data_IF_595721391467
#
_entry.id   IF_595721391467
#
_cell.length_a   1.000
_cell.length_b   1.000
_cell.length_c   1.000
_cell.angle_alpha   90.00
_cell.angle_beta   90.00
_cell.angle_gamma   90.00
#
_symmetry.space_group_name_H-M   'P 1'
#
loop_
_entity.id
_entity.type
_entity.pdbx_description
1 polymer ?
#
# COMPACT_ATOMS: atom_id res chain seq x y z
N UNK A 1 6.17 -10.55 -19.48
CA UNK A 1 7.62 -11.17 -18.82
C UNK A 1 8.23 -11.75 -19.91
N UNK A 2 7.82 -12.57 -20.71
CA UNK A 2 8.57 -12.84 -21.71
C UNK A 2 9.45 -12.21 -22.46
N UNK A 3 9.01 -11.01 -23.22
CA UNK A 3 9.41 -10.17 -24.08
C UNK A 3 10.66 -9.37 -22.80
N UNK A 4 10.55 -9.41 -21.69
CA UNK A 4 11.73 -8.37 -21.09
C UNK A 4 12.82 -9.35 -21.28
N UNK A 5 12.46 -10.73 -20.62
CA UNK A 5 13.41 -12.01 -20.51
C UNK A 5 14.24 -12.08 -21.75
N UNK A 6 13.87 -12.23 -22.90
CA UNK A 6 13.69 -12.07 -24.49
C UNK A 6 15.29 -10.98 -24.55
N UNK A 7 14.90 -10.09 -23.92
CA UNK A 7 15.84 -8.73 -24.09
C UNK A 7 16.67 -8.63 -23.05
N UNK A 8 16.99 -9.56 -22.26
CA UNK A 8 17.89 -9.64 -21.30
C UNK A 8 17.84 -8.92 -19.91
N UNK A 9 16.48 -8.58 -19.66
CA UNK A 9 15.67 -7.82 -18.51
C UNK A 9 15.59 -8.72 -17.22
N UNK A 10 15.27 -8.77 -16.20
CA UNK A 10 14.28 -9.04 -15.15
C UNK A 10 12.97 -9.44 -15.09
N UNK A 11 11.98 -10.10 -15.14
CA UNK A 11 10.47 -10.30 -15.58
C UNK A 11 10.11 -9.88 -14.00
N UNK A 12 9.10 -9.79 -13.68
CA UNK A 12 7.57 -9.50 -12.27
C UNK A 12 7.75 -11.16 -12.12
N UNK A 13 7.25 -12.49 -13.02
CA UNK A 13 8.00 -13.56 -13.11
C UNK A 13 9.16 -14.61 -12.46
N UNK A 14 9.89 -13.42 -12.67
CA UNK A 14 11.27 -14.01 -12.71
C UNK A 14 11.49 -13.53 -11.16
N UNK A 15 10.92 -12.51 -10.77
CA UNK A 15 11.17 -11.97 -9.26
C UNK A 15 10.90 -12.39 -8.42
N UNK A 16 9.68 -12.87 -8.87
CA UNK A 16 8.31 -13.72 -7.91
C UNK A 16 9.11 -15.23 -7.44
N UNK A 17 9.38 -15.41 -8.48
CA UNK A 17 10.18 -17.20 -8.55
C UNK A 17 11.18 -16.90 -7.74
N UNK A 18 12.03 -16.08 -7.41
CA UNK A 18 13.24 -16.20 -6.53
C UNK A 18 12.66 -15.78 -5.09
N UNK A 19 11.12 -15.34 -4.83
CA UNK A 19 10.88 -14.97 -3.47
C UNK A 19 9.71 -16.44 -3.32
N UNK A 20 9.52 -16.74 -4.02
CA UNK A 20 8.96 -18.22 -4.45
C UNK A 20 9.40 -19.57 -3.55
N UNK A 21 10.71 -19.89 -3.85
CA UNK A 21 12.12 -20.26 -4.14
C UNK A 21 12.35 -20.94 -2.62
N UNK A 22 11.66 -20.13 -1.76
CA UNK A 22 12.39 -20.24 -0.02
C UNK A 22 10.60 -20.62 0.44
N UNK A 23 9.68 -21.15 -0.65
CA UNK A 23 8.70 -21.77 -0.29
C UNK A 23 8.59 -23.15 -0.77
N UNK A 24 9.00 -23.58 -1.87
CA UNK A 24 9.03 -24.61 -2.51
C UNK A 24 10.29 -24.42 -3.15
N UNK A 25 10.75 -26.19 -3.11
CA UNK A 25 11.65 -26.57 -3.65
C UNK A 25 11.64 -27.15 -5.50
N UNK A 26 12.62 -27.31 -6.07
CA UNK A 26 12.57 -27.61 -7.20
C UNK A 26 12.11 -29.24 -7.15
N UNK A 27 12.50 -29.79 -6.32
CA UNK A 27 12.14 -31.80 -6.76
C UNK A 27 10.58 -31.44 -5.78
N UNK A 28 9.88 -30.74 -5.25
CA UNK A 28 8.69 -30.23 -4.55
C UNK A 28 7.85 -29.97 -5.96
N UNK A 29 8.08 -29.52 -6.48
CA UNK A 29 7.51 -29.17 -7.78
C UNK A 29 7.58 -30.46 -9.18
N UNK A 30 8.62 -31.28 -9.21
CA UNK A 30 8.75 -31.86 -9.45
C UNK A 30 7.64 -33.15 -9.46
N UNK A 31 7.84 -33.64 -7.89
CA UNK A 31 6.38 -34.51 -7.30
C UNK A 31 5.27 -34.04 -7.65
N UNK A 32 5.19 -33.09 -7.08
CA UNK A 32 4.15 -32.27 -7.63
C UNK A 32 3.14 -31.88 -9.41
N UNK A 33 4.17 -32.06 -10.22
CA UNK A 33 3.87 -32.14 -11.66
C UNK A 33 3.36 -32.78 -12.03
N UNK A 34 2.79 -33.56 -13.27
CA UNK A 34 2.53 -34.10 -14.26
C UNK A 34 3.48 -34.57 -15.24
N UNK A 35 3.87 -35.88 -16.11
CA UNK A 35 4.46 -35.23 -17.29
C UNK A 35 4.56 -34.35 -18.34
N UNK A 36 2.63 -33.77 -17.81
CA UNK A 36 2.23 -32.89 -19.09
C UNK A 36 2.18 -32.08 -18.57
N UNK A 37 2.50 -31.26 -17.35
CA UNK A 37 2.82 -30.26 -16.88
C UNK A 37 1.64 -30.04 -16.32
N UNK A 38 0.59 -30.51 -15.52
CA UNK A 38 -0.37 -30.28 -15.58
C UNK A 38 -0.04 -30.71 -13.68
N UNK A 39 -1.07 -30.21 -12.72
CA UNK A 39 -0.19 -30.10 -11.51
C UNK A 39 -1.25 -31.07 -10.71
N UNK A 40 -0.76 -32.41 -9.99
CA UNK A 40 -1.25 -33.74 -9.38
C UNK A 40 -2.27 -33.09 -8.15
N UNK A 41 -1.97 -32.11 -7.64
CA UNK A 41 -2.53 -31.71 -6.36
C UNK A 41 -2.48 -30.21 -6.60
N UNK A 42 -3.71 -29.25 -6.08
CA UNK A 42 -3.32 -27.69 -5.51
C UNK A 42 -3.36 -27.65 -3.68
N UNK A 43 -1.94 -26.87 -3.68
CA UNK A 43 -1.70 -26.23 -2.47
C UNK A 43 -1.75 -24.71 -2.41
N UNK A 44 -1.95 -24.23 -2.02
CA UNK A 44 -1.93 -23.09 -2.03
C UNK A 44 -1.30 -22.59 -0.90
N UNK A 45 -0.03 -22.06 -1.24
CA UNK A 45 1.14 -21.55 -0.53
C UNK A 45 0.95 -20.04 -0.36
N UNK A 46 0.46 -19.17 -1.45
CA UNK A 46 0.69 -17.96 -1.11
C UNK A 46 -0.58 -17.05 -1.82
N UNK A 47 -0.92 -16.48 -0.89
CA UNK A 47 -2.77 -15.95 -1.22
C UNK A 47 -2.68 -14.68 -1.12
N UNK A 48 -2.88 -13.91 -2.06
CA UNK A 48 -2.65 -12.23 -2.06
C UNK A 48 -4.35 -12.02 -2.21
N UNK A 49 -5.22 -11.28 -1.01
CA UNK A 49 -6.80 -11.33 -1.05
C UNK A 49 -6.57 -10.05 -0.68
N UNK A 50 -7.80 -10.18 -1.83
CA UNK A 50 -8.69 -8.62 -2.10
C UNK A 50 -10.53 -9.07 -2.17
N UNK A 51 -10.75 -8.24 -1.04
CA UNK A 51 -11.89 -8.86 -0.97
C UNK A 51 -13.13 -7.90 -1.51
N UNK A 52 -12.85 -6.63 -1.30
CA UNK A 52 -13.60 -5.46 -2.23
C UNK A 52 -13.28 -3.93 -2.13
N UNK A 53 -13.36 -3.13 -2.78
CA UNK A 53 -13.43 -1.73 -2.72
C UNK A 53 -13.51 -0.80 -1.47
N UNK A 54 -14.13 -1.55 -0.35
CA UNK A 54 -14.54 -1.05 0.87
C UNK A 54 -13.44 -0.29 1.15
N UNK A 55 -12.98 1.04 1.74
CA UNK A 55 -12.52 2.06 2.40
C UNK A 55 -12.89 3.05 3.33
N UNK A 56 -12.62 3.52 4.03
CA UNK A 56 -13.01 4.80 4.61
C UNK A 56 -12.48 6.20 4.29
N UNK A 57 -11.81 6.25 3.21
CA UNK A 57 -10.72 7.18 2.94
C UNK A 57 -10.68 7.52 1.40
N UNK A 58 -10.67 8.75 1.25
CA UNK A 58 -10.68 9.02 -0.28
C UNK A 58 -9.34 9.84 -0.85
N UNK A 59 -8.23 8.84 -1.09
CA UNK A 59 -7.42 9.50 -0.93
C UNK A 59 -6.62 10.03 -2.25
N UNK A 60 -6.32 11.46 -2.52
CA UNK A 60 -5.85 11.90 -3.55
C UNK A 60 -5.11 11.13 -5.24
N UNK A 61 -4.58 10.33 -4.50
CA UNK A 61 -4.09 8.99 -5.77
C UNK A 61 -5.02 7.88 -6.17
N UNK A 62 -6.15 7.97 -4.90
CA UNK A 62 -6.41 6.84 -5.19
C UNK A 62 -7.93 6.83 -6.48
N UNK A 63 -8.63 5.85 -6.92
CA UNK A 63 -9.66 5.98 -7.36
C UNK A 63 -11.07 5.49 -7.14
N UNK A 64 -12.01 5.67 -7.71
CA UNK A 64 -13.11 4.83 -7.08
C UNK A 64 -13.14 3.51 -7.47
N UNK A 65 -12.71 2.89 -7.67
CA UNK A 65 -12.46 1.19 -8.36
C UNK A 65 -11.67 0.48 -6.87
N UNK A 66 -10.85 1.36 -6.46
CA UNK A 66 -10.15 1.35 -4.82
C UNK A 66 -11.00 1.19 -4.00
N UNK A 67 -11.70 2.24 -3.52
CA UNK A 67 -12.30 3.06 -2.78
C UNK A 67 -13.75 3.45 -2.78
N UNK A 68 -14.70 2.59 -2.63
CA UNK A 68 -16.33 3.07 -2.11
C UNK A 68 -16.56 4.48 -1.96
N UNK A 69 -15.93 4.98 -0.71
CA UNK A 69 -16.33 6.38 -0.02
C UNK A 69 -15.76 7.14 -1.57
N UNK A 70 -14.36 7.46 -2.21
CA UNK A 70 -14.38 7.53 -3.44
C UNK A 70 -15.24 7.77 -4.66
N UNK A 71 -15.66 6.51 -4.45
CA UNK A 71 -16.77 6.19 -5.63
C UNK A 71 -17.95 7.31 -5.41
N UNK A 72 -18.40 6.94 -3.74
CA UNK A 72 -19.23 7.91 -3.42
C UNK A 72 -19.38 9.51 -3.61
N UNK A 73 -18.09 9.98 -3.23
CA UNK A 73 -17.65 11.39 -3.54
C UNK A 73 -18.10 11.67 -5.13
N UNK A 74 -17.39 11.09 -6.34
CA UNK A 74 -18.18 11.78 -7.26
C UNK A 74 -19.57 11.32 -8.10
N UNK A 75 -19.80 10.41 -7.47
CA UNK A 75 -21.78 9.20 -7.81
C UNK A 75 -21.85 9.34 -9.11
N UNK A 76 -21.59 9.97 -10.17
CA UNK A 76 -21.88 9.57 -11.36
C UNK A 76 -21.88 8.80 -12.63
N UNK A 77 -20.48 7.89 -11.88
CA UNK A 77 -20.46 6.29 -12.76
C UNK A 77 -21.31 5.12 -12.07
N UNK A 78 -21.54 5.37 -11.16
CA UNK A 78 -22.23 3.82 -10.00
C UNK A 78 -23.20 3.86 -10.45
N UNK A 79 -24.51 4.61 -10.21
CA UNK A 79 -25.80 4.38 -10.00
C UNK A 79 -26.35 4.04 -8.64
N UNK A 80 -25.07 4.46 -7.60
CA UNK A 80 -25.87 4.29 -6.30
C UNK A 80 -24.72 2.46 -5.85
N UNK A 81 -24.29 2.02 -7.32
CA UNK A 81 -23.70 0.55 -6.50
C UNK A 81 -21.90 1.19 -6.54
N UNK A 82 -21.48 1.90 -5.34
CA UNK A 82 -20.58 2.00 -5.31
C UNK A 82 -19.15 1.40 -4.65
N UNK A 83 -19.98 0.24 -4.29
CA UNK A 83 -18.81 -1.62 -3.20
C UNK A 83 -18.94 -2.16 -4.77
N UNK A 84 -17.58 -2.88 -5.13
CA UNK A 84 -16.97 -3.89 -5.57
C UNK A 84 -16.72 -4.55 -4.82
N UNK A 85 -17.35 -5.92 -5.12
CA UNK A 85 -16.76 -7.15 -4.75
C UNK A 85 -15.86 -7.93 -5.55
N UNK A 86 -14.83 -8.62 -5.03
CA UNK A 86 -13.91 -9.15 -5.80
C UNK A 86 -15.05 -10.84 -6.00
N UNK A 87 -15.65 -11.01 -4.95
CA UNK A 87 -16.26 -12.49 -5.11
C UNK A 87 -17.67 -12.28 -4.92
N UNK A 88 -18.44 -12.95 -5.86
CA UNK A 88 -20.15 -12.92 -5.72
C UNK A 88 -21.13 -13.55 -4.33
N UNK A 89 -19.96 -14.71 -3.74
CA UNK A 89 -20.36 -15.33 -2.63
C UNK A 89 -20.29 -14.51 -1.13
N UNK A 90 -20.86 -14.36 -0.57
CA UNK A 90 -20.52 -13.27 0.96
C UNK A 90 -20.44 -14.54 2.12
N UNK A 91 -20.20 -15.78 1.45
CA UNK A 91 -20.01 -17.06 2.65
C UNK A 91 -18.82 -17.49 2.23
N UNK A 92 -17.53 -17.56 3.21
CA UNK A 92 -16.29 -17.82 3.71
C UNK A 92 -16.13 -19.64 3.72
N UNK A 93 -17.00 -19.92 4.02
CA UNK A 93 -17.35 -21.30 3.51
C UNK A 93 -17.03 -21.89 2.16
N UNK A 94 -18.09 -20.91 1.06
CA UNK A 94 -17.83 -21.00 -0.38
C UNK A 94 -16.35 -20.71 -0.50
N UNK A 95 -15.72 -19.19 -0.45
CA UNK A 95 -14.59 -19.13 -0.58
C UNK A 95 -13.59 -20.45 -0.13
N UNK A 96 -13.46 -21.02 1.14
CA UNK A 96 -12.77 -22.17 1.36
C UNK A 96 -12.66 -23.50 0.78
N UNK A 97 -14.18 -23.90 0.34
CA UNK A 97 -14.32 -24.99 -1.12
C UNK A 97 -14.16 -24.84 -2.22
N UNK A 98 -13.71 -23.49 -2.37
CA UNK A 98 -13.14 -23.05 -4.16
C UNK A 98 -11.97 -22.93 -3.97
N UNK A 99 -11.24 -22.44 -3.31
CA UNK A 99 -9.40 -22.15 -3.02
C UNK A 99 -8.86 -23.26 -2.11
N UNK A 100 -9.53 -24.33 -1.78
CA UNK A 100 -9.07 -25.73 -1.17
C UNK A 100 -8.59 -25.36 0.03
N UNK A 101 -8.18 -26.48 1.01
CA UNK A 101 -7.42 -26.71 2.03
C UNK A 101 -6.21 -25.07 2.25
N UNK A 102 -6.24 -24.91 3.36
CA UNK A 102 -4.95 -24.07 3.59
C UNK A 102 -4.19 -24.56 4.61
N UNK A 103 -3.93 -25.52 4.88
CA UNK A 103 -2.94 -26.44 5.34
C UNK A 103 -1.58 -26.23 5.14
N UNK A 104 -1.24 -26.12 3.84
CA UNK A 104 0.28 -25.03 3.18
C UNK A 104 0.48 -24.20 3.03
N UNK A 105 -0.90 -23.30 3.42
CA UNK A 105 -0.62 -21.60 3.14
C UNK A 105 0.86 -21.35 4.16
N UNK A 106 1.86 -20.64 3.31
CA UNK A 106 2.78 -19.90 3.51
C UNK A 106 2.55 -18.63 4.37
N UNK A 107 1.90 -17.82 2.99
CA UNK A 107 2.09 -16.52 3.05
C UNK A 107 0.76 -16.04 2.61
N UNK A 108 0.06 -15.22 3.55
CA UNK A 108 -1.12 -14.46 3.19
C UNK A 108 -0.74 -12.84 3.34
N UNK A 109 -1.51 -12.23 1.80
CA UNK A 109 -1.13 -10.99 1.35
C UNK A 109 -2.73 -10.23 1.96
N UNK A 110 -3.04 -9.25 2.43
CA UNK A 110 -4.10 -8.78 2.57
C UNK A 110 -3.98 -7.48 2.13
N UNK A 111 -4.66 -7.38 1.45
CA UNK A 111 -4.51 -5.67 0.52
C UNK A 111 -6.02 -5.25 -0.24
N UNK A 112 -6.62 -4.03 -1.09
CA UNK A 112 -7.56 -3.97 -1.66
C UNK A 112 -7.92 -2.60 -0.79
N UNK A 113 -9.12 -1.99 -0.99
CA UNK A 113 -9.51 -1.29 0.24
C UNK A 113 -9.36 -0.62 1.28
N UNK A 114 -9.86 -0.95 2.47
CA UNK A 114 -9.37 -1.16 3.71
C UNK A 114 -9.51 -2.41 4.43
N UNK A 115 -8.58 -3.20 4.30
CA UNK A 115 -8.99 -4.21 4.98
C UNK A 115 -9.66 -4.96 6.19
N UNK A 116 -9.23 -3.88 7.17
CA UNK A 116 -9.73 -3.84 8.78
C UNK A 116 -12.02 -4.01 8.69
N UNK A 117 -11.91 -3.00 7.80
CA UNK A 117 -13.61 -2.74 7.42
C UNK A 117 -14.64 -3.93 6.05
N UNK A 118 -13.68 -5.07 6.19
CA UNK A 118 -14.23 -7.06 5.82
C UNK A 118 -14.33 -7.81 6.86
N UNK A 119 -15.26 -8.06 6.47
CA UNK A 119 -15.92 -9.23 7.38
C UNK A 119 -15.41 -10.73 6.93
N UNK A 120 -14.66 -10.93 5.72
CA UNK A 120 -14.04 -12.09 5.31
C UNK A 120 -13.07 -11.98 5.72
N UNK A 121 -12.30 -10.50 5.44
CA UNK A 121 -10.47 -10.89 6.72
C UNK A 121 -11.26 -11.59 8.04
N UNK A 122 -11.74 -10.97 9.34
CA UNK A 122 -11.77 -11.36 10.83
C UNK A 122 -12.12 -12.71 10.34
N UNK A 123 -12.86 -13.64 9.43
CA UNK A 123 -13.59 -15.08 9.04
C UNK A 123 -12.15 -15.64 8.68
N UNK A 124 -11.28 -15.33 7.52
CA UNK A 124 -10.03 -15.93 8.14
C UNK A 124 -9.21 -15.51 8.75
N UNK A 125 -8.91 -14.87 9.51
CA UNK A 125 -7.90 -14.71 10.58
C UNK A 125 -8.55 -15.96 11.69
N UNK A 126 -9.73 -16.35 11.92
CA UNK A 126 -10.82 -16.91 12.90
C UNK A 126 -10.39 -18.24 12.23
N UNK A 127 -10.80 -19.02 11.28
CA UNK A 127 -10.43 -20.24 10.38
C UNK A 127 -8.64 -20.49 10.31
N UNK A 128 -8.05 -19.52 10.27
CA UNK A 128 -6.84 -20.07 10.34
C UNK A 128 -6.30 -20.47 11.59
N UNK A 129 -6.79 -19.75 12.83
CA UNK A 129 -6.63 -20.30 14.18
C UNK A 129 -7.17 -21.13 14.42
N UNK A 130 -8.03 -21.67 14.29
CA UNK A 130 -9.19 -22.75 14.43
C UNK A 130 -8.23 -23.88 13.69
N UNK A 131 -7.94 -23.74 12.40
CA UNK A 131 -7.10 -24.94 12.25
C UNK A 131 -5.75 -24.91 12.66
N UNK A 132 -5.31 -24.21 13.89
CA UNK A 132 -3.95 -24.23 13.97
C UNK A 132 -3.21 -23.50 12.94
N UNK A 133 -3.58 -23.14 12.04
CA UNK A 133 -2.31 -22.33 11.02
C UNK A 133 -1.62 -20.95 11.45
N UNK A 134 -1.08 -20.98 12.71
CA UNK A 134 -0.65 -19.56 13.26
C UNK A 134 0.49 -19.54 12.59
N UNK A 135 1.52 -20.41 11.78
CA UNK A 135 2.68 -20.17 11.52
C UNK A 135 2.95 -19.05 10.25
N UNK A 136 1.88 -19.22 9.59
CA UNK A 136 1.53 -18.83 8.28
C UNK A 136 2.36 -17.04 8.63
N UNK A 137 2.66 -16.61 7.73
CA UNK A 137 3.38 -14.95 7.90
C UNK A 137 1.81 -14.40 6.74
N UNK A 138 0.97 -13.02 8.58
CA UNK A 138 0.37 -12.11 7.57
C UNK A 138 1.19 -11.21 7.23
N UNK A 139 0.47 -10.73 6.07
CA UNK A 139 1.13 -9.65 5.80
C UNK A 139 -0.26 -8.62 5.25
N UNK A 140 0.07 -7.26 5.48
CA UNK A 140 -0.94 -6.49 5.67
C UNK A 140 -0.21 -5.16 4.62
N UNK A 141 -1.58 -4.46 3.55
CA UNK A 141 -1.56 -3.29 3.35
C UNK A 141 -2.77 -2.53 3.72
N UNK A 142 -1.97 -1.25 4.82
CA UNK A 142 -2.99 -0.84 5.30
C UNK A 142 -3.05 1.02 5.35
N UNK A 143 -4.28 1.94 5.52
CA UNK A 143 -4.30 3.01 5.70
C UNK A 143 -3.67 3.70 7.36
N UNK A 144 -3.99 2.25 8.13
CA UNK A 144 -3.91 1.79 9.76
C UNK A 144 -4.81 2.79 10.20
N UNK A 145 -5.81 3.51 10.21
CA UNK A 145 -6.59 3.87 10.48
C UNK A 145 -7.65 3.84 11.34
N UNK A 146 -7.81 2.05 11.39
CA UNK A 146 -8.32 1.55 12.76
C UNK A 146 -7.69 0.58 12.76
N UNK A 147 -7.85 -0.28 14.28
CA UNK A 147 -7.30 -1.43 14.61
C UNK A 147 -8.40 -2.61 14.96
N UNK A 148 -9.75 -2.18 15.02
CA UNK A 148 -10.64 -2.84 15.21
C UNK A 148 -12.19 -2.52 14.67
N UNK A 149 -13.12 -3.39 14.65
CA UNK A 149 -13.85 -3.49 13.43
C UNK A 149 -14.86 -4.28 14.26
N UNK A 150 -16.52 -3.85 14.09
CA UNK A 150 -18.05 -4.13 14.35
C UNK A 150 -17.15 -5.39 15.27
N UNK A 151 -16.95 -5.21 16.89
CA UNK A 151 -16.60 -6.13 18.24
C UNK A 151 -15.12 -6.55 17.71
N UNK A 152 -14.35 -6.74 16.39
CA UNK A 152 -13.01 -7.25 16.10
C UNK A 152 -12.15 -6.44 16.59
N UNK A 153 -10.98 -6.71 17.48
CA UNK A 153 -9.84 -6.35 17.68
C UNK A 153 -8.65 -6.79 17.27
N UNK A 154 -8.03 -6.45 16.67
CA UNK A 154 -6.62 -7.02 16.00
C UNK A 154 -5.82 -7.32 16.58
N UNK A 155 -5.62 -6.54 17.84
CA UNK A 155 -4.56 -6.77 19.38
C UNK A 155 -5.10 -8.04 19.66
N UNK A 156 -5.87 -8.66 19.58
CA UNK A 156 -6.49 -9.97 19.87
C UNK A 156 -6.06 -11.27 19.04
N UNK A 157 -5.70 -10.88 17.79
CA UNK A 157 -5.06 -11.70 16.96
C UNK A 157 -4.02 -11.81 16.77
N UNK A 158 -3.09 -10.85 16.70
CA UNK A 158 -2.01 -10.64 16.04
C UNK A 158 -0.87 -11.34 16.94
N UNK A 159 -0.95 -11.06 18.26
CA UNK A 159 0.00 -11.78 18.79
C UNK A 159 -0.41 -13.55 18.77
N UNK A 160 -0.94 -14.31 18.68
CA UNK A 160 -2.16 -15.93 17.91
C UNK A 160 -0.89 -16.42 16.88
N UNK A 161 -0.45 -15.20 15.94
CA UNK A 161 0.65 -15.58 14.21
C UNK A 161 2.11 -15.36 14.86
N UNK A 162 2.56 -16.00 14.31
CA UNK A 162 4.27 -16.35 14.11
C UNK A 162 4.70 -14.71 13.97
N UNK A 163 4.70 -14.29 12.89
CA UNK A 163 5.29 -13.51 11.90
C UNK A 163 3.79 -12.52 11.15
N UNK A 164 3.82 -11.03 11.34
CA UNK A 164 2.80 -10.32 10.52
C UNK A 164 4.01 -9.12 10.56
N UNK A 165 3.69 -8.78 9.16
CA UNK A 165 4.03 -7.65 8.70
C UNK A 165 3.30 -6.90 7.98
N UNK A 166 3.45 -5.25 8.89
CA UNK A 166 2.25 -4.12 8.25
C UNK A 166 2.75 -3.11 7.49
N UNK A 167 2.60 -3.11 6.53
CA UNK A 167 3.14 -2.18 5.61
C UNK A 167 1.97 -0.53 5.08
N UNK A 168 2.39 0.15 6.07
CA UNK A 168 1.75 1.50 6.36
C UNK A 168 1.79 2.00 4.89
N UNK A 169 0.41 2.50 4.90
CA UNK A 169 0.74 3.61 3.78
C UNK A 169 0.98 5.07 4.24
N UNK A 170 1.24 5.42 3.93
CA UNK A 170 2.26 6.83 4.69
C UNK A 170 2.79 8.03 3.71
N UNK A 171 1.84 8.89 3.16
CA UNK A 171 2.50 9.53 2.10
C UNK A 171 2.91 11.64 2.30
N UNK A 172 3.19 11.72 3.73
CA UNK A 172 3.59 12.84 4.70
C UNK A 172 3.53 12.56 6.08
N UNK A 173 3.01 13.74 6.58
CA UNK A 173 3.11 14.06 7.77
C UNK A 173 2.11 14.44 8.49
N UNK A 174 1.19 14.40 9.59
CA UNK A 174 0.45 15.59 10.03
C UNK A 174 -0.62 16.13 8.99
N UNK A 175 -0.67 17.34 8.91
CA UNK A 175 -2.10 17.87 8.01
C UNK A 175 -1.46 17.93 6.47
N UNK A 176 -0.53 17.44 5.98
CA UNK A 176 -0.30 17.06 4.40
C UNK A 176 -0.55 15.73 4.51
N UNK A 177 -0.72 14.66 5.48
CA UNK A 177 -0.92 12.96 5.55
C UNK A 177 -2.78 13.16 5.26
N UNK A 178 -3.13 14.03 6.00
CA UNK A 178 -4.91 14.38 6.28
C UNK A 178 -5.28 14.79 5.24
N UNK A 179 -4.84 15.73 4.04
CA UNK A 179 -4.88 16.05 2.71
C UNK A 179 -4.72 15.46 2.05
N UNK A 180 -3.66 14.52 2.15
CA UNK A 180 -3.80 13.22 1.13
C UNK A 180 -4.58 12.15 0.72
N UNK A 181 -4.20 12.14 2.18
CA UNK A 181 -5.45 10.75 2.97
C UNK A 181 -6.43 10.86 3.34
N UNK A 182 -7.38 11.91 2.69
CA UNK A 182 -8.65 12.60 2.71
C UNK A 182 -9.80 11.80 3.41
N UNK A 183 -10.22 12.09 4.95
CA UNK A 183 -10.56 11.19 5.75
C UNK A 183 -10.11 10.72 6.49
N UNK A 184 -8.92 10.78 6.76
CA UNK A 184 -7.96 10.16 8.08
C UNK A 184 -7.63 11.41 8.74
N UNK A 185 -7.06 10.70 10.49
CA UNK A 185 -6.81 11.56 11.41
C UNK A 185 -5.25 11.23 11.58
N UNK A 186 -4.58 11.99 11.64
CA UNK A 186 -2.87 12.00 12.23
C UNK A 186 -2.68 11.22 13.45
N UNK A 187 -3.06 11.95 14.17
CA UNK A 187 -3.02 11.86 15.84
C UNK A 187 -3.27 10.38 16.08
N UNK A 188 -4.53 9.32 15.41
CA UNK A 188 -5.10 8.43 14.99
C UNK A 188 -4.05 7.43 14.91
N UNK A 189 -3.77 7.85 13.69
CA UNK A 189 -2.65 7.05 12.87
C UNK A 189 -1.39 7.04 13.42
N UNK A 190 -1.06 7.82 14.19
CA UNK A 190 0.20 7.95 14.93
C UNK A 190 0.34 6.70 15.94
N UNK A 191 -1.14 6.92 16.91
CA UNK A 191 -1.16 6.40 18.25
C UNK A 191 -1.38 4.89 17.56
N UNK A 192 -2.17 4.32 16.15
CA UNK A 192 -2.28 3.13 15.80
C UNK A 192 -0.83 2.41 15.67
N UNK A 193 0.20 3.34 14.69
CA UNK A 193 1.63 2.77 14.35
C UNK A 193 2.41 2.51 15.67
N UNK A 194 2.29 3.61 17.08
CA UNK A 194 3.04 2.74 17.88
C UNK A 194 2.75 1.72 18.90
N UNK A 195 1.36 1.69 18.75
CA UNK A 195 0.45 0.45 18.93
C UNK A 195 1.05 -1.00 18.34
N UNK A 196 1.05 -0.77 17.30
CA UNK A 196 1.48 -1.97 15.94
C UNK A 196 3.20 -2.21 16.34
N UNK A 197 4.09 -1.30 16.30
CA UNK A 197 5.27 -1.14 16.57
C UNK A 197 5.73 -1.62 17.50
N UNK A 198 4.91 -1.61 18.72
CA UNK A 198 5.80 -2.60 19.91
C UNK A 198 4.99 -3.62 20.06
N UNK A 199 4.69 -4.39 19.19
CA UNK A 199 4.17 -6.28 19.11
C UNK A 199 5.94 -6.56 18.59
N UNK A 200 6.11 -7.61 19.32
CA UNK A 200 7.08 -8.27 19.31
C UNK A 200 7.49 -9.19 17.82
N UNK A 201 6.28 -9.70 17.49
CA UNK A 201 6.06 -10.44 16.40
C UNK A 201 5.53 -9.84 14.78
N UNK A 202 5.30 -8.15 15.11
CA UNK A 202 5.29 -7.11 14.00
C UNK A 202 6.94 -6.69 13.82
N UNK A 203 6.69 -6.91 12.34
CA UNK A 203 7.60 -6.14 11.30
C UNK A 203 7.04 -4.94 10.53
N UNK A 204 7.26 -3.97 10.87
CA UNK A 204 6.87 -2.15 10.13
C UNK A 204 7.68 -2.01 8.53
N UNK A 205 6.78 -1.66 7.84
CA UNK A 205 6.80 -1.28 6.71
C UNK A 205 6.33 0.02 6.20
N UNK A 206 6.99 1.02 5.48
CA UNK A 206 6.03 1.88 5.07
C UNK A 206 5.79 1.63 3.33
N UNK A 207 4.79 2.49 2.72
CA UNK A 207 4.74 2.67 1.79
C UNK A 207 4.36 3.80 1.19
N UNK A 208 5.16 4.31 0.63
CA UNK A 208 5.52 6.24 0.07
C UNK A 208 5.21 6.81 -0.95
N UNK A 209 4.06 6.93 -1.66
CA UNK A 209 3.83 7.51 -2.93
C UNK A 209 4.22 8.30 -3.09
N UNK A 210 5.39 8.67 -4.03
CA UNK A 210 5.85 10.23 -4.16
C UNK A 210 5.17 11.19 -5.30
N UNK A 211 4.78 12.33 -4.93
CA UNK A 211 3.79 13.12 -5.86
C UNK A 211 4.74 13.92 -6.18
N UNK A 212 4.07 15.30 -7.07
CA UNK A 212 4.59 16.34 -6.85
C UNK A 212 4.05 17.62 -5.60
N UNK A 213 2.46 16.87 -4.95
CA UNK A 213 2.53 17.58 -4.10
C UNK A 213 2.72 17.12 -2.57
N UNK A 214 3.82 16.38 -2.56
CA UNK A 214 4.49 15.72 -1.39
C UNK A 214 5.40 15.58 -1.30
N UNK A 215 6.98 15.54 -3.01
CA UNK A 215 7.78 15.70 -2.48
C UNK A 215 8.74 16.51 -1.72
N UNK A 216 8.29 17.88 -1.29
CA UNK A 216 8.66 18.84 -0.90
C UNK A 216 8.97 18.31 0.38
N UNK A 217 7.88 17.72 1.05
CA UNK A 217 7.87 17.33 2.50
C UNK A 217 8.25 16.38 2.80
N UNK A 218 9.06 15.20 1.35
CA UNK A 218 9.83 14.21 1.90
C UNK A 218 11.04 13.86 2.90
N UNK A 219 11.91 14.84 2.98
CA UNK A 219 12.82 14.82 3.89
C UNK A 219 12.49 14.80 5.36
N UNK A 220 10.89 15.42 5.85
CA UNK A 220 10.40 15.42 6.92
C UNK A 220 9.83 14.33 7.20
N UNK A 221 9.17 13.81 6.23
CA UNK A 221 8.33 12.27 6.12
C UNK A 221 9.60 11.28 6.79
N UNK A 222 10.88 10.93 6.48
CA UNK A 222 12.07 10.53 6.24
C UNK A 222 12.21 10.54 7.52
N UNK A 223 12.51 11.97 8.28
CA UNK A 223 12.53 12.49 9.52
C UNK A 223 12.02 11.42 10.86
N UNK A 224 10.36 11.55 10.26
CA UNK A 224 9.42 11.23 11.28
C UNK A 224 9.72 9.56 10.92
N UNK A 225 9.79 8.91 10.10
CA UNK A 225 9.45 7.83 10.04
C UNK A 225 11.32 7.05 10.93
N UNK A 226 12.33 7.62 10.42
CA UNK A 226 13.53 6.77 11.00
C UNK A 226 13.81 7.47 12.45
N UNK A 227 13.36 9.50 12.22
CA UNK A 227 14.08 9.54 13.56
C UNK A 227 13.24 9.05 14.82
N UNK A 228 12.06 8.80 14.69
CA UNK A 228 11.30 8.34 15.65
C UNK A 228 11.31 6.59 16.04
N UNK A 229 12.77 6.18 14.99
CA UNK A 229 12.67 4.77 15.16
C UNK A 229 11.58 3.47 14.84
N UNK A 230 10.44 4.03 13.58
CA UNK A 230 9.69 3.48 13.05
C UNK A 230 10.18 2.11 11.82
N UNK A 231 10.89 2.83 11.30
CA UNK A 231 12.23 1.87 10.27
C UNK A 231 13.36 2.51 10.72
N UNK A 232 14.19 1.35 10.80
CA UNK A 232 15.50 1.04 10.69
C UNK A 232 16.44 0.92 9.44
N UNK A 233 16.11 0.05 8.33
CA UNK A 233 16.82 -0.48 7.33
C UNK A 233 15.91 0.24 6.20
N UNK A 234 16.77 0.26 5.04
CA UNK A 234 15.95 0.76 3.68
C UNK A 234 14.83 -0.01 3.14
N UNK A 235 15.06 -1.26 3.47
CA UNK A 235 14.18 -2.25 3.01
C UNK A 235 12.90 -2.18 3.58
N UNK A 236 12.73 -1.70 4.53
CA UNK A 236 11.09 -1.16 5.48
C UNK A 236 10.79 -0.25 4.54
N UNK A 237 11.08 0.75 3.25
CA UNK A 237 10.35 1.56 2.94
C UNK A 237 10.76 1.61 1.35
N UNK A 238 9.24 1.29 1.09
CA UNK A 238 9.22 1.50 -0.39
C UNK A 238 8.69 2.79 -1.22
N UNK A 239 9.40 3.33 -1.77
CA UNK A 239 9.36 4.29 -2.27
C UNK A 239 8.85 4.37 -3.76
N UNK A 240 7.83 4.53 -4.27
CA UNK A 240 6.80 4.44 -5.54
C UNK A 240 6.39 5.89 -5.74
N UNK A 241 6.35 6.29 -6.94
CA UNK A 241 6.35 7.21 -7.92
C UNK A 241 4.75 7.20 -8.62
N UNK A 242 3.64 7.81 -8.36
CA UNK A 242 2.91 7.89 -8.97
C UNK A 242 2.82 8.08 -10.94
N UNK A 243 2.02 7.26 -10.79
CA UNK A 243 1.94 6.74 -12.53
C UNK A 243 1.16 8.14 -13.32
N UNK A 244 -0.17 8.12 -12.21
CA UNK A 244 -0.77 9.03 -13.19
C UNK A 244 -0.27 10.28 -13.87
N UNK A 245 -0.62 10.92 -14.38
CA UNK A 245 -0.09 11.93 -15.24
C UNK A 245 -0.48 13.52 -13.85
N UNK A 246 -1.76 13.16 -13.43
CA UNK A 246 -1.90 14.86 -12.88
C UNK A 246 -1.15 14.16 -10.78
N UNK A 247 -0.83 12.92 -10.75
CA UNK A 247 -0.20 12.79 -9.91
C UNK A 247 1.44 12.80 -9.59
N UNK A 248 2.05 12.64 -10.82
CA UNK A 248 2.94 12.23 -10.86
C UNK A 248 4.06 13.27 -10.54
N UNK A 249 5.44 13.17 -9.68
CA UNK A 249 6.57 13.98 -9.36
C UNK A 249 7.02 14.77 -10.10
N UNK A 250 7.09 14.45 -11.46
CA UNK A 250 7.51 14.93 -12.62
C UNK A 250 6.41 16.59 -13.00
N UNK A 251 5.28 16.34 -12.47
CA UNK A 251 4.61 17.60 -12.69
C UNK A 251 4.99 18.62 -11.66
N UNK A 252 5.46 18.80 -10.75
CA UNK A 252 5.86 19.61 -9.98
C UNK A 252 6.68 20.87 -10.78
N UNK A 253 5.84 22.37 -10.62
CA UNK A 253 6.71 23.48 -10.91
C UNK A 253 8.15 23.03 -11.14
N UNK A 254 9.09 23.58 -12.57
CA UNK A 254 10.11 23.73 -12.45
C UNK A 254 10.98 24.72 -11.42
N UNK A 255 10.49 25.49 -11.21
CA UNK A 255 11.47 26.68 -9.88
C UNK A 255 11.35 25.95 -8.50
N UNK A 256 10.29 24.72 -8.07
CA UNK A 256 10.28 24.15 -7.47
C UNK A 256 11.05 22.64 -7.53
N UNK A 257 11.73 22.54 -8.72
CA UNK A 257 11.99 21.00 -8.90
C UNK A 257 13.23 21.41 -7.95
N UNK A 258 13.92 22.31 -8.35
CA UNK A 258 15.69 22.59 -7.93
C UNK A 258 15.47 22.71 -6.14
N UNK A 259 14.56 23.66 -5.52
CA UNK A 259 14.18 22.92 -4.27
C UNK A 259 13.90 21.71 -3.46
N UNK A 260 13.56 21.00 -4.20
CA UNK A 260 13.12 19.42 -4.25
C UNK A 260 14.25 18.91 -3.80
N UNK A 261 15.02 18.84 -5.29
CA UNK A 261 16.14 18.69 -5.67
C UNK A 261 17.24 18.57 -4.02
N UNK A 262 17.67 19.89 -3.65
CA UNK A 262 18.17 20.25 -3.05
C UNK A 262 18.14 19.79 -2.04
N UNK A 263 16.48 19.83 -1.20
CA UNK A 263 16.20 19.31 0.31
C UNK A 263 16.14 17.81 -0.13
N UNK A 264 16.47 17.02 -1.09
CA UNK A 264 16.22 15.73 -0.89
C UNK A 264 18.02 15.31 -0.53
N UNK A 265 18.80 16.22 -1.50
CA UNK A 265 20.39 15.52 -1.54
C UNK A 265 20.95 15.71 -0.46
N UNK A 266 20.29 17.12 0.09
CA UNK A 266 21.10 17.61 1.72
C UNK A 266 20.24 16.70 2.87
N UNK A 267 19.58 15.85 2.78
CA UNK A 267 18.59 14.99 4.10
C UNK A 267 19.93 14.35 4.45
N UNK A 268 19.85 14.15 5.75
CA UNK A 268 20.90 13.53 6.35
C UNK A 268 20.62 11.59 6.31
N UNK A 269 19.04 11.53 5.66
CA UNK A 269 19.07 9.70 5.17
C UNK A 269 19.79 9.60 3.41
N UNK A 270 19.65 10.90 2.87
CA UNK A 270 19.95 10.43 1.21
C UNK A 270 21.32 9.41 1.59
N UNK A 271 22.28 9.00 1.79
CA UNK A 271 23.15 8.39 2.04
C UNK A 271 22.66 7.12 2.15
N UNK A 272 21.84 7.09 3.15
CA UNK A 272 21.38 5.25 3.82
C UNK A 272 20.24 5.18 2.16
N UNK A 273 19.36 6.03 1.53
CA UNK A 273 18.15 5.65 0.44
C UNK A 273 18.97 5.92 -0.94
N UNK A 274 19.78 6.22 -0.92
CA UNK A 274 20.26 7.11 -2.13
C UNK A 274 19.37 6.45 -3.42
N UNK A 275 19.68 5.07 -3.70
CA UNK A 275 18.62 4.79 -4.74
C UNK A 275 17.44 4.72 -5.45
N UNK A 276 16.83 5.08 -3.97
CA UNK A 276 15.43 5.52 -3.96
C UNK A 276 15.58 6.81 -4.31
N UNK A 277 15.84 7.54 -3.39
CA UNK A 277 15.88 9.10 -3.64
C UNK A 277 16.60 9.34 -5.09
N UNK A 278 17.51 9.04 -5.61
CA UNK A 278 17.95 9.09 -6.94
C UNK A 278 16.77 8.71 -7.95
N UNK A 279 16.25 7.70 -7.75
CA UNK A 279 14.68 7.38 -8.61
C UNK A 279 14.10 8.76 -8.56
N UNK A 280 13.59 9.19 -7.34
CA UNK A 280 12.94 10.16 -7.22
C UNK A 280 13.36 11.43 -7.85
N UNK A 281 14.73 11.51 -7.92
CA UNK A 281 14.74 12.86 -8.36
C UNK A 281 14.87 12.71 -9.87
N UNK A 282 15.39 11.49 -10.39
CA UNK A 282 15.27 11.42 -12.27
C UNK A 282 14.13 11.21 -12.63
N UNK A 283 13.10 11.09 -11.66
CA UNK A 283 11.36 11.35 -11.65
C UNK A 283 10.90 12.50 -11.89
N UNK A 284 11.39 13.13 -11.17
CA UNK A 284 10.90 14.72 -11.08
C UNK A 284 11.71 15.67 -12.18
N UNK A 285 12.78 15.29 -12.29
CA UNK A 285 13.29 15.40 -13.72
C UNK A 285 12.98 15.65 -15.04
N UNK A 286 11.80 14.61 -15.10
CA UNK A 286 11.30 14.48 -16.27
C UNK A 286 10.25 15.64 -16.76
N UNK A 287 9.82 16.25 -17.92
CA UNK A 287 9.38 17.15 -18.44
C UNK A 287 8.18 16.84 -19.42
N UNK A 288 8.18 15.51 -19.33
CA UNK A 288 6.78 15.15 -20.00
C UNK A 288 5.44 15.43 -19.25
N UNK A 289 5.16 15.88 -17.78
CA UNK A 289 4.44 16.03 -17.47
C UNK A 289 4.21 17.77 -17.46
N UNK A 290 2.84 18.06 -17.37
CA UNK A 290 2.11 19.23 -16.77
C UNK A 290 1.85 19.57 -15.28
N UNK A 291 1.92 20.68 -15.08
CA UNK A 291 1.02 20.93 -14.10
C UNK A 291 -0.83 20.65 -13.47
N UNK A 292 -1.14 19.95 -12.89
CA UNK A 292 -2.91 19.59 -12.91
C UNK A 292 -3.55 20.76 -12.25
N UNK A 293 -3.32 22.01 -12.48
CA UNK A 293 -4.11 23.56 -11.28
C UNK A 293 -5.79 22.87 -11.60
N UNK A 294 -6.40 22.41 -12.38
CA UNK A 294 -7.67 22.85 -12.57
C UNK A 294 -8.12 20.90 -11.80
N UNK A 295 -7.71 20.19 -11.53
CA UNK A 295 -8.14 18.66 -11.52
C UNK A 295 -7.62 18.91 -10.17
N UNK A 296 -6.26 19.51 -9.23
CA UNK A 296 -6.47 20.10 -7.67
C UNK A 296 -7.47 20.74 -7.34
N UNK A 297 -7.64 21.54 -7.54
CA UNK A 297 -8.71 22.96 -7.33
C UNK A 297 -9.93 22.56 -7.48
N UNK A 298 -10.07 21.48 -7.93
CA UNK A 298 -11.44 20.93 -8.37
C UNK A 298 -12.12 20.26 -7.01
N UNK A 299 -10.94 19.45 -7.22
CA UNK A 299 -10.86 18.60 -5.54
C UNK A 299 -10.54 19.10 -4.30
N UNK A 300 -9.97 20.04 -3.79
CA UNK A 300 -9.40 20.87 -2.96
C UNK A 300 -11.35 22.28 -2.67
N UNK A 301 -11.47 22.53 -3.70
CA UNK A 301 -13.01 23.19 -3.93
C UNK A 301 -14.40 21.88 -2.91
N UNK A 302 -14.03 20.87 -3.46
CA UNK A 302 -15.25 20.08 -3.18
C UNK A 302 -15.06 19.39 -2.07
N UNK A 303 -13.89 19.31 -1.40
CA UNK A 303 -13.54 19.22 -0.50
C UNK A 303 -13.20 19.89 1.11
N UNK A 304 -13.28 21.48 0.78
CA UNK A 304 -12.90 22.45 1.68
C UNK A 304 -12.10 22.86 2.31
N UNK A 305 -10.59 22.58 1.17
CA UNK A 305 -9.10 22.69 1.68
C UNK A 305 -8.98 22.98 0.74
N UNK A 306 -7.54 23.85 0.79
CA UNK A 306 -6.60 24.38 0.16
C UNK A 306 -5.01 24.11 0.08
N UNK A 307 -4.17 23.36 -0.86
CA UNK A 307 -3.54 23.03 -0.31
C UNK A 307 -2.02 23.89 -0.15
N UNK A 308 -2.51 25.35 -0.38
CA UNK A 308 -1.85 26.43 -0.21
C UNK A 308 -1.68 26.96 1.59
N UNK A 309 -2.54 26.29 2.36
CA UNK A 309 -2.57 26.28 3.94
C UNK A 309 -1.29 24.78 4.62
N UNK A 310 -0.70 24.48 3.60
CA UNK A 310 0.24 23.77 3.62
C UNK A 310 1.74 23.64 3.11
N UNK A 311 1.45 24.47 2.05
CA UNK A 311 2.54 24.72 1.00
C UNK A 311 2.61 26.29 0.41
N UNK A 312 2.25 26.83 0.88
CA UNK A 312 2.22 28.78 0.38
C UNK A 312 2.75 28.97 -1.03
N UNK A 313 3.95 27.95 -0.96
CA UNK A 313 4.95 28.56 -2.06
C UNK A 313 3.92 27.77 -3.78
N UNK A 314 2.99 27.25 -3.37
CA UNK A 314 2.57 26.82 -4.44
C UNK A 314 1.89 27.85 -4.90
N UNK A 315 1.53 29.18 -4.29
CA UNK A 315 0.63 30.18 -5.13
C UNK A 315 0.47 30.75 -6.10
N UNK A 316 1.99 31.26 -6.77
CA UNK A 316 2.09 31.53 -8.24
C UNK A 316 1.85 30.38 -9.12
N UNK A 317 1.52 29.05 -8.96
CA UNK A 317 0.59 28.28 -9.73
C UNK A 317 -0.45 28.06 -9.32
N UNK A 318 -1.66 27.68 -8.74
CA UNK A 318 -2.57 27.89 -7.91
C UNK A 318 -3.91 28.95 -8.15
N UNK A 319 -3.45 30.47 -8.80
CA UNK A 319 -4.21 31.44 -8.38
C UNK A 319 -3.77 32.11 -9.67
#
# INVERSE_FOLDING_TARGET
>A
CYDIEKHGGKSFRQSKNTMLDQMITMDEIEEMTNPDGSLKDFNMRYWDVRFSNVCNLSCRMCGPEYSHTWAKEIDTRFNGKHIVKAHESEEWSDMISKYGPLDELYDIYFAGGEVMFQKEHWQMLDHLIDIGKTDVMVMYVTNLTKLDYDGYRLLDYLPKFRNVTFTVSMDGTGDLLEYIRWGSKWDQIVKNLDTVNNLPNVHLRVNHVTMWYNVLALPETLDFLYGNGYLKEPHQLDLYIAHEPENHVGALPTSLKAKAFQQIKSSKYYPLLQDKLDAVCNAMMSTKHTFPVKHFTDMDRRRGCDLLDIFPEFEPYLR
#
